data_IF_752588364052
#
_entry.id   IF_752588364052
#
_cell.length_a   1.000
_cell.length_b   1.000
_cell.length_c   1.000
_cell.angle_alpha   90.00
_cell.angle_beta   90.00
_cell.angle_gamma   90.00
#
_symmetry.space_group_name_H-M   'P 1'
#
loop_
_entity.id
_entity.type
_entity.pdbx_description
1 polymer ?
#
# COMPACT_ATOMS: atom_id res chain seq x y z
N UNK A 1 -3.90 26.71 2.10
CA UNK A 1 -3.29 25.51 2.29
C UNK A 1 -4.30 24.43 1.76
N UNK A 2 -4.54 23.89 0.64
CA UNK A 2 -4.76 23.40 -0.50
C UNK A 2 -4.71 21.69 0.27
N UNK A 3 -5.82 21.21 1.22
CA UNK A 3 -5.64 19.99 1.48
C UNK A 3 -5.91 18.20 0.53
N UNK A 4 -4.81 17.94 0.68
CA UNK A 4 -4.52 16.67 -0.30
C UNK A 4 -6.32 15.98 -1.27
N UNK A 5 -6.16 15.87 -1.65
CA UNK A 5 -7.34 15.60 -2.65
C UNK A 5 -7.89 14.38 -2.16
N UNK A 6 -9.25 14.41 -1.65
CA UNK A 6 -9.90 12.57 -1.32
C UNK A 6 -10.22 11.87 -2.48
N UNK A 7 -9.66 10.30 -1.90
CA UNK A 7 -9.30 9.50 -2.78
C UNK A 7 -10.12 8.30 -2.62
N UNK A 8 -11.09 7.98 -3.36
CA UNK A 8 -12.28 7.16 -2.89
C UNK A 8 -12.12 5.56 -3.30
N UNK A 9 -11.33 5.64 -4.45
CA UNK A 9 -10.86 4.12 -4.81
C UNK A 9 -9.37 4.44 -4.98
N UNK A 10 -8.66 2.88 -4.67
CA UNK A 10 -7.28 2.90 -5.36
C UNK A 10 -6.90 3.43 -6.66
N UNK A 11 -7.74 3.26 -7.89
CA UNK A 11 -7.42 3.58 -8.92
C UNK A 11 -7.67 5.15 -8.68
N UNK A 12 -8.20 6.01 -7.94
CA UNK A 12 -8.43 7.04 -7.96
C UNK A 12 -6.91 8.08 -7.46
N UNK A 13 -6.61 6.95 -6.10
CA UNK A 13 -5.45 7.51 -5.54
C UNK A 13 -3.76 7.08 -6.25
N UNK A 14 -3.72 5.93 -7.53
CA UNK A 14 -2.91 5.87 -8.46
C UNK A 14 -3.03 6.54 -9.76
N UNK A 15 -4.07 7.33 -9.89
CA UNK A 15 -4.11 8.11 -10.95
C UNK A 15 -3.74 9.70 -10.57
N UNK A 16 -2.90 9.78 -9.07
CA UNK A 16 -2.66 11.18 -8.47
C UNK A 16 -1.56 11.07 -8.26
N UNK A 17 -0.39 9.72 -8.48
CA UNK A 17 0.65 9.41 -8.44
C UNK A 17 1.89 9.56 -9.76
N UNK A 18 2.66 9.64 -9.78
CA UNK A 18 3.88 9.89 -10.70
C UNK A 18 3.49 8.17 -11.10
N UNK A 19 3.19 8.01 -12.77
CA UNK A 19 3.32 6.64 -13.96
C UNK A 19 4.28 5.65 -13.61
N UNK A 20 5.10 5.73 -13.05
CA UNK A 20 6.19 4.67 -12.59
C UNK A 20 5.80 4.46 -11.13
N UNK A 21 5.84 4.82 -10.68
CA UNK A 21 4.88 4.69 -8.99
C UNK A 21 3.71 4.38 -8.89
N UNK A 22 2.83 4.79 -9.68
CA UNK A 22 1.28 3.74 -9.78
C UNK A 22 1.56 2.70 -10.35
N UNK A 23 2.36 2.74 -11.07
CA UNK A 23 2.41 0.94 -12.32
C UNK A 23 3.57 0.16 -11.01
N UNK A 24 4.02 0.99 -10.42
CA UNK A 24 4.67 -0.49 -9.31
C UNK A 24 3.69 -0.52 -8.19
N UNK A 25 3.20 0.58 -7.55
CA UNK A 25 1.98 -0.16 -6.49
C UNK A 25 1.05 -0.93 -6.88
N UNK A 26 0.37 -0.33 -8.17
CA UNK A 26 -0.79 -1.75 -8.66
C UNK A 26 -0.11 -3.16 -8.62
N UNK A 27 1.16 -3.08 -8.80
CA UNK A 27 1.86 -4.26 -9.02
C UNK A 27 1.73 -5.25 -7.99
N UNK A 28 2.58 -4.38 -7.10
CA UNK A 28 2.68 -4.53 -5.46
C UNK A 28 0.94 -5.40 -4.73
N UNK A 29 -0.21 -4.10 -5.20
CA UNK A 29 -1.16 -4.55 -4.93
C UNK A 29 -2.07 -5.99 -5.36
N UNK A 30 -2.10 -5.57 -6.52
CA UNK A 30 -1.97 -7.56 -7.77
C UNK A 30 -1.54 -8.20 -7.00
N UNK A 31 -0.59 -8.08 -6.85
CA UNK A 31 0.69 -9.61 -6.21
C UNK A 31 0.25 -9.71 -4.73
N UNK A 32 -0.24 -8.97 -3.96
CA UNK A 32 -0.48 -9.26 -2.29
C UNK A 32 -2.16 -10.11 -2.50
N UNK A 33 -2.89 -9.41 -3.56
CA UNK A 33 -4.17 -9.45 -3.54
C UNK A 33 -4.50 -11.45 -3.70
N UNK A 34 -3.56 -11.52 -5.06
CA UNK A 34 -3.57 -12.82 -5.77
C UNK A 34 -3.09 -14.22 -4.78
N UNK A 35 -2.42 -14.18 -3.23
CA UNK A 35 -2.52 -14.77 -2.28
C UNK A 35 -3.73 -15.43 -1.84
N UNK A 36 -4.76 -14.70 -1.58
CA UNK A 36 -6.07 -15.02 -1.06
C UNK A 36 -7.00 -14.26 -1.11
N UNK A 37 -8.00 -14.97 -1.72
CA UNK A 37 -9.41 -14.07 -1.71
C UNK A 37 -10.28 -13.64 -0.94
N UNK A 38 -9.81 -13.82 0.65
CA UNK A 38 -10.08 -12.68 1.78
C UNK A 38 -9.60 -11.37 1.79
N UNK A 39 -8.15 -11.27 0.79
CA UNK A 39 -8.10 -10.35 1.13
C UNK A 39 -8.72 -8.83 0.23
N UNK A 40 -9.08 -7.76 0.83
CA UNK A 40 -9.26 -6.80 0.33
C UNK A 40 -8.56 -5.36 -0.02
N UNK A 41 -8.36 -4.47 -0.99
CA UNK A 41 -7.92 -3.29 -1.32
C UNK A 41 -9.00 -2.40 -1.41
N UNK A 42 -8.65 -1.32 0.03
CA UNK A 42 -9.23 -0.21 0.52
C UNK A 42 -8.64 1.01 0.46
N UNK A 43 -9.36 2.03 0.31
CA UNK A 43 -8.63 3.60 1.08
C UNK A 43 -8.59 3.54 2.34
N UNK A 44 -7.84 3.73 3.53
CA UNK A 44 -7.97 4.17 4.56
C UNK A 44 -6.34 5.14 4.85
N UNK A 45 -7.13 6.67 5.51
CA UNK A 45 -6.16 7.65 5.45
C UNK A 45 -5.50 8.18 4.43
N UNK A 46 -6.74 8.53 3.16
CA UNK A 46 -6.05 8.63 1.92
C UNK A 46 -5.23 8.04 1.08
N UNK A 47 -4.87 6.66 1.80
CA UNK A 47 -3.99 5.87 0.96
C UNK A 47 -4.45 4.12 0.55
N UNK A 48 -4.27 3.88 -0.15
CA UNK A 48 -4.22 1.97 -0.19
C UNK A 48 -4.10 1.03 0.59
N UNK A 49 -4.89 0.17 1.02
CA UNK A 49 -4.53 -0.42 2.28
C UNK A 49 -5.61 -1.78 2.16
N UNK A 50 -4.67 -2.64 2.23
CA UNK A 50 -5.14 -4.20 2.01
C UNK A 50 -5.37 -4.48 3.77
N UNK A 51 -6.77 -5.45 3.55
CA UNK A 51 -7.42 -5.85 4.83
C UNK A 51 -7.68 -7.31 4.53
N UNK A 52 -7.74 -7.94 5.82
CA UNK A 52 -8.61 -9.23 6.33
C UNK A 52 -9.31 -9.09 7.26
N UNK A 53 -10.78 -9.40 6.48
CA UNK A 53 -11.74 -8.96 7.35
C UNK A 53 -11.93 -7.78 7.95
N UNK A 54 -11.82 -7.23 9.23
CA UNK A 54 -11.79 -6.13 9.75
C UNK A 54 -10.70 -5.33 10.15
N UNK A 55 -9.23 -6.31 9.71
CA UNK A 55 -8.01 -6.11 10.27
C UNK A 55 -7.12 -5.71 9.14
N UNK A 56 -6.79 -4.32 9.20
CA UNK A 56 -5.22 -4.03 8.14
C UNK A 56 -4.35 -5.00 8.21
N UNK A 57 -3.82 -5.42 6.95
CA UNK A 57 -2.65 -6.68 7.10
C UNK A 57 -1.63 -5.53 6.50
N UNK A 58 -1.15 -5.00 5.38
CA UNK A 58 -0.77 -4.14 4.90
C UNK A 58 -1.11 -3.01 3.95
N UNK A 59 0.06 -1.64 4.39
CA UNK A 59 0.03 -0.65 3.50
C UNK A 59 0.69 -0.14 2.53
N UNK A 60 0.39 1.08 1.73
CA UNK A 60 1.38 1.43 0.47
C UNK A 60 1.02 2.93 0.55
N UNK A 61 2.33 3.44 0.38
CA UNK A 61 1.94 5.22 0.11
C UNK A 61 3.33 5.57 -0.93
N UNK A 62 3.05 6.05 -1.97
CA UNK A 62 3.82 7.29 -2.57
C UNK A 62 4.27 8.41 -1.88
N UNK A 63 5.72 8.53 -1.67
CA UNK A 63 6.36 9.81 -1.43
C UNK A 63 7.05 10.54 -2.25
N UNK A 64 8.03 11.44 -2.47
CA UNK A 64 8.46 11.98 -3.18
C UNK A 64 9.78 11.28 -3.75
N UNK A 65 10.18 10.48 -2.97
CA UNK A 65 12.01 9.86 -3.37
C UNK A 65 11.42 8.39 -3.11
N UNK A 66 10.36 7.94 -2.78
CA UNK A 66 10.07 6.44 -2.54
C UNK A 66 9.00 5.98 -2.02
N UNK A 67 8.90 4.59 -2.17
CA UNK A 67 7.84 3.74 -2.10
C UNK A 67 7.82 3.97 -0.23
N UNK A 68 6.60 3.85 0.15
CA UNK A 68 6.88 3.02 1.57
C UNK A 68 5.53 1.82 1.56
N UNK A 69 5.80 0.43 1.63
CA UNK A 69 5.24 -1.07 2.42
C UNK A 69 5.30 -1.30 4.01
N UNK A 70 4.06 -1.21 4.26
CA UNK A 70 3.57 -1.42 5.77
C UNK A 70 3.09 -2.41 5.92
N UNK A 71 3.82 -3.93 6.56
CA UNK A 71 2.95 -4.90 6.90
C UNK A 71 2.13 -5.15 8.16
N UNK A 72 1.80 -3.66 8.56
CA UNK A 72 1.18 -3.60 10.10
C UNK A 72 1.70 -4.39 11.01
N UNK A 73 3.00 -4.95 11.13
CA UNK A 73 3.24 -5.86 12.36
C UNK A 73 4.76 -5.68 12.48
N UNK A 74 5.06 -5.35 13.61
CA UNK A 74 6.71 -4.68 13.99
C UNK A 74 7.38 -6.70 13.73
N UNK A 75 6.74 -8.17 14.32
CA UNK A 75 7.04 -8.89 13.81
C UNK A 75 7.60 -9.25 12.83
N UNK A 76 6.74 -9.05 11.82
CA UNK A 76 7.16 -9.13 10.13
C UNK A 76 8.32 -8.09 10.26
N UNK A 77 8.67 -7.25 10.44
CA UNK A 77 10.07 -6.37 9.89
C UNK A 77 10.90 -6.79 10.79
N UNK A 78 11.06 -7.64 12.36
CA UNK A 78 11.91 -7.84 12.71
C UNK A 78 12.43 -9.40 12.11
N UNK A 79 11.70 -10.40 11.34
CA UNK A 79 11.82 -11.69 11.00
C UNK A 79 12.32 -11.26 9.54
N UNK A 80 12.15 -10.04 8.73
CA UNK A 80 12.60 -10.02 7.29
C UNK A 80 13.88 -8.70 7.36
N UNK A 81 14.45 -8.30 9.08
CA UNK A 81 15.46 -7.50 9.35
C UNK A 81 16.58 -7.97 7.73
N UNK A 82 17.15 -9.45 8.17
CA UNK A 82 18.62 -9.61 7.43
C UNK A 82 18.73 -9.12 5.79
N UNK A 83 16.68 -9.45 5.56
CA UNK A 83 16.75 -9.32 3.87
C UNK A 83 16.12 -7.88 4.00
N UNK A 84 16.38 -7.01 4.60
CA UNK A 84 16.05 -5.29 4.60
C UNK A 84 17.13 -4.37 4.70
N UNK A 85 18.59 -5.41 5.34
CA UNK A 85 19.79 -4.70 5.60
C UNK A 85 20.19 -4.09 4.15
N UNK A 86 20.87 -3.05 4.15
CA UNK A 86 21.85 -2.77 3.10
C UNK A 86 22.78 -3.67 2.05
#
# INVERSE_FOLDING_TARGET
MSGAAKHLTIEAYLGSVEPVKARTLRSIIQSILSTSDELEGVIAWNVPQIRLGRHYVFGLCAYKNHLTLAPWSPHVIEAFRPRLSP
#
